data_IF_749419004960
#
_entry.id   IF_749419004960
#
_cell.length_a   1.000
_cell.length_b   1.000
_cell.length_c   1.000
_cell.angle_alpha   90.00
_cell.angle_beta   90.00
_cell.angle_gamma   90.00
#
_symmetry.space_group_name_H-M   'P 1'
#
loop_
_entity.id
_entity.type
_entity.pdbx_description
1 polymer ?
#
# COMPACT_ATOMS: atom_id res chain seq x y z
N UNK A 1 20.43 -23.69 21.86
CA UNK A 1 20.80 -22.96 21.22
C UNK A 1 19.61 -22.54 19.87
N UNK A 2 19.14 -21.75 20.60
CA UNK A 2 17.84 -21.38 18.77
C UNK A 2 19.12 -20.93 17.85
N UNK A 3 19.00 -21.31 16.42
CA UNK A 3 19.83 -20.89 15.59
C UNK A 3 19.17 -19.48 15.99
N UNK A 4 19.99 -18.57 15.80
CA UNK A 4 19.92 -17.16 15.53
C UNK A 4 20.38 -16.42 14.48
N UNK A 5 19.91 -17.44 13.38
CA UNK A 5 20.66 -17.03 11.81
C UNK A 5 19.20 -16.23 11.43
N UNK A 6 19.76 -14.79 11.27
CA UNK A 6 18.75 -13.74 10.79
C UNK A 6 18.51 -14.55 9.06
N UNK A 7 17.43 -14.11 8.54
CA UNK A 7 17.61 -14.25 6.99
C UNK A 7 18.48 -13.46 6.58
N UNK A 8 19.04 -14.21 5.38
CA UNK A 8 20.05 -13.93 4.48
C UNK A 8 19.62 -12.92 3.45
N UNK A 9 20.25 -11.95 2.93
CA UNK A 9 19.98 -10.95 2.31
C UNK A 9 19.60 -11.28 0.71
N UNK A 10 18.78 -10.94 0.14
CA UNK A 10 17.86 -11.32 -1.37
C UNK A 10 19.16 -10.91 -2.18
N UNK A 11 19.33 -11.52 -3.54
CA UNK A 11 19.97 -10.79 -4.24
C UNK A 11 19.95 -9.65 -5.07
N UNK A 12 20.11 -8.64 -5.23
CA UNK A 12 19.41 -7.42 -6.11
C UNK A 12 19.07 -7.78 -7.18
N UNK A 13 17.74 -6.99 -7.41
CA UNK A 13 17.51 -7.21 -8.78
C UNK A 13 16.31 -5.75 -9.41
N UNK A 14 16.06 -5.75 -10.79
CA UNK A 14 15.96 -4.52 -11.08
C UNK A 14 14.34 -3.77 -10.77
N UNK A 15 13.27 -4.56 -9.54
CA UNK A 15 12.64 -4.83 -8.94
C UNK A 15 12.88 -3.70 -7.84
N UNK A 16 14.24 -4.03 -7.53
CA UNK A 16 14.60 -3.11 -6.20
C UNK A 16 15.35 -1.61 -6.58
N UNK A 17 14.81 -1.21 -7.65
CA UNK A 17 15.52 0.23 -8.36
C UNK A 17 14.25 1.06 -8.50
N UNK A 18 14.59 2.50 -8.30
CA UNK A 18 13.44 3.35 -8.69
C UNK A 18 13.43 3.43 -10.23
N UNK A 19 14.40 3.05 -10.95
CA UNK A 19 14.14 3.64 -12.49
C UNK A 19 13.08 2.26 -12.78
N UNK A 20 13.15 1.12 -12.29
CA UNK A 20 11.84 0.08 -12.75
C UNK A 20 10.97 1.02 -12.47
N UNK A 21 10.60 1.38 -11.41
CA UNK A 21 8.81 1.69 -11.06
C UNK A 21 9.09 3.00 -11.19
N UNK A 22 9.59 3.94 -12.06
CA UNK A 22 9.36 4.65 -12.43
C UNK A 22 8.72 4.55 -14.24
N UNK A 23 9.84 4.04 -14.59
CA UNK A 23 9.29 3.74 -16.21
C UNK A 23 7.77 2.68 -16.06
N UNK A 24 7.51 1.40 -15.10
CA UNK A 24 6.17 1.17 -15.15
C UNK A 24 5.29 2.25 -14.99
N UNK A 25 5.35 2.74 -13.73
CA UNK A 25 4.41 4.09 -13.52
C UNK A 25 4.01 5.15 -14.89
N UNK A 26 4.84 5.34 -15.69
CA UNK A 26 5.24 6.25 -16.86
C UNK A 26 4.50 5.53 -17.49
N UNK A 27 4.59 4.04 -17.97
CA UNK A 27 3.53 3.39 -18.75
C UNK A 27 2.62 3.24 -18.57
N UNK A 28 2.08 3.17 -17.69
CA UNK A 28 0.95 2.25 -16.97
C UNK A 28 -0.07 4.12 -17.09
N UNK A 29 0.54 5.33 -16.57
CA UNK A 29 -0.25 6.46 -17.12
C UNK A 29 -0.23 6.84 -18.70
N UNK A 30 0.41 6.47 -19.40
CA UNK A 30 0.08 6.55 -20.74
C UNK A 30 -0.95 5.53 -21.05
N UNK A 31 -1.37 4.44 -21.04
CA UNK A 31 -1.84 3.77 -21.16
C UNK A 31 -3.48 4.15 -20.49
N UNK A 32 -3.65 4.76 -19.39
CA UNK A 32 -4.44 5.48 -19.18
C UNK A 32 -5.27 6.65 -19.98
N UNK A 33 -4.50 7.54 -20.23
CA UNK A 33 -4.34 8.43 -21.23
C UNK A 33 -5.24 8.39 -22.55
N UNK A 34 -4.43 6.96 -23.20
CA UNK A 34 -5.24 6.65 -24.46
C UNK A 34 -6.38 6.10 -24.44
N UNK A 35 -6.61 4.89 -23.12
CA UNK A 35 -7.52 4.48 -23.19
C UNK A 35 -8.89 5.35 -23.08
N UNK A 36 -8.56 6.68 -21.96
CA UNK A 36 -9.31 7.52 -21.98
C UNK A 36 -10.16 8.51 -23.22
N UNK A 37 -8.91 8.47 -24.16
CA UNK A 37 -9.03 9.53 -25.33
C UNK A 37 -9.99 8.49 -26.21
N UNK A 38 -9.46 6.92 -26.70
CA UNK A 38 -10.24 6.50 -27.63
C UNK A 38 -11.92 6.39 -27.34
N UNK A 39 -12.06 6.26 -25.72
CA UNK A 39 -13.64 6.06 -25.47
C UNK A 39 -14.25 7.53 -25.60
N UNK A 40 -13.23 8.87 -25.52
CA UNK A 40 -14.22 10.17 -25.51
C UNK A 40 -14.01 9.89 -26.99
N UNK A 41 -13.20 10.00 -28.07
CA UNK A 41 -13.93 9.83 -29.53
C UNK A 41 -14.62 9.20 -30.60
N UNK A 42 -15.01 8.40 -29.55
CA UNK A 42 -16.24 7.37 -29.94
C UNK A 42 -17.52 8.13 -29.82
N UNK A 43 -17.22 9.13 -29.20
CA UNK A 43 -18.76 9.25 -28.73
C UNK A 43 -19.25 10.98 -29.45
N UNK A 44 -18.35 11.37 -30.25
CA UNK A 44 -18.58 12.76 -30.85
C UNK A 44 -18.47 12.74 -32.39
N UNK A 45 -18.96 11.65 -33.40
CA UNK A 45 -19.45 12.06 -34.68
C UNK A 45 -20.30 10.77 -34.69
N UNK A 46 -21.56 11.28 -34.89
CA UNK A 46 -23.08 10.82 -35.40
C UNK A 46 -23.03 11.33 -36.70
N UNK A 47 -22.13 10.84 -37.84
CA UNK A 47 -22.91 11.40 -39.11
C UNK A 47 -23.80 10.38 -39.59
N UNK A 48 -25.42 11.27 -40.12
CA UNK A 48 -26.55 10.32 -40.74
C UNK A 48 -26.14 10.32 -42.08
N UNK A 49 -25.71 8.87 -42.26
CA UNK A 49 -26.53 8.41 -43.69
C UNK A 49 -26.59 6.83 -43.97
N UNK A 50 -27.69 6.39 -44.82
CA UNK A 50 -28.71 5.18 -44.97
C UNK A 50 -27.14 4.23 -45.22
N UNK A 51 -28.09 2.95 -45.51
CA UNK A 51 -27.15 1.81 -45.20
C UNK A 51 -27.80 1.19 -46.35
N UNK A 52 -26.27 0.86 -47.11
CA UNK A 52 -26.42 -0.06 -48.34
C UNK A 52 -25.19 -1.42 -48.07
N UNK A 53 -26.28 -2.38 -48.11
CA UNK A 53 -25.01 -3.67 -47.42
C UNK A 53 -23.99 -4.17 -48.76
N UNK A 54 -22.88 -3.63 -48.48
CA UNK A 54 -22.18 -4.43 -49.07
C UNK A 54 -20.58 -3.98 -48.85
N UNK A 55 -19.87 -4.02 -47.82
CA UNK A 55 -18.11 -4.14 -47.80
C UNK A 55 -18.22 -5.52 -46.43
N UNK A 56 -17.44 -6.67 -46.51
CA UNK A 56 -16.55 -7.55 -46.10
C UNK A 56 -15.95 -6.71 -45.37
N UNK A 57 -16.18 -6.02 -44.28
CA UNK A 57 -14.92 -5.51 -43.09
C UNK A 57 -14.54 -6.76 -42.28
N UNK A 58 -13.17 -7.41 -43.01
CA UNK A 58 -12.88 -7.98 -41.89
C UNK A 58 -11.89 -7.38 -40.57
N UNK A 59 -13.11 -7.75 -39.73
CA UNK A 59 -12.66 -7.10 -38.09
C UNK A 59 -11.34 -8.19 -37.43
N UNK A 60 -10.32 -7.37 -38.60
CA UNK A 60 -8.83 -7.31 -37.33
C UNK A 60 -8.92 -7.47 -35.87
N UNK A 61 -9.34 -8.16 -35.40
CA UNK A 61 -9.16 -8.00 -34.16
C UNK A 61 -7.95 -7.80 -33.91
N UNK A 62 -6.83 -6.94 -33.85
CA UNK A 62 -5.53 -7.07 -33.25
C UNK A 62 -5.73 -7.51 -32.21
N UNK A 63 -5.35 -8.99 -31.75
CA UNK A 63 -4.79 -9.48 -30.14
C UNK A 63 -3.78 -8.69 -30.54
N UNK A 64 -3.16 -7.66 -30.59
CA UNK A 64 -2.21 -7.27 -29.30
C UNK A 64 -2.33 -7.62 -28.30
N UNK A 65 -1.01 -8.81 -27.99
CA UNK A 65 -0.55 -9.28 -26.86
C UNK A 65 -0.09 -8.27 -25.82
N UNK A 66 -1.26 -7.78 -25.30
CA UNK A 66 -0.95 -6.49 -24.22
C UNK A 66 -0.87 -7.18 -22.83
N UNK A 67 0.72 -7.29 -22.45
CA UNK A 67 1.12 -7.50 -21.48
C UNK A 67 0.29 -7.27 -20.11
N UNK A 68 -0.63 -8.26 -19.40
CA UNK A 68 -1.52 -8.06 -18.48
C UNK A 68 -0.86 -7.20 -17.59
N UNK A 69 0.53 -7.13 -17.33
CA UNK A 69 1.07 -6.63 -16.31
C UNK A 69 1.13 -5.00 -16.50
N UNK A 70 0.59 -4.37 -17.43
CA UNK A 70 0.11 -2.82 -18.24
C UNK A 70 -1.04 -2.44 -17.86
N UNK A 71 -1.81 -3.58 -17.33
CA UNK A 71 -3.34 -2.78 -17.13
C UNK A 71 -2.99 -1.83 -15.66
N UNK A 72 -3.52 -0.40 -15.52
CA UNK A 72 -3.40 0.00 -14.86
C UNK A 72 -4.19 -0.19 -13.46
N UNK A 73 -5.07 -1.28 -13.29
CA UNK A 73 -5.96 -2.00 -12.95
C UNK A 73 -4.77 -3.34 -11.83
N UNK A 74 -3.90 -3.82 -12.68
CA UNK A 74 -3.01 -4.68 -12.12
C UNK A 74 -2.27 -3.93 -10.46
N UNK A 75 -3.08 -4.56 -9.45
CA UNK A 75 -2.95 -4.63 -8.30
C UNK A 75 -1.45 -5.50 -7.96
N UNK A 76 -0.26 -5.50 -7.69
CA UNK A 76 1.35 -7.02 -6.91
C UNK A 76 0.07 -7.54 -6.52
N UNK A 77 0.14 -8.77 -6.04
CA UNK A 77 -0.76 -9.89 -5.37
C UNK A 77 -2.23 -10.30 -5.66
N UNK A 78 -2.69 -9.62 -6.82
CA UNK A 78 -3.82 -9.84 -7.06
C UNK A 78 -4.25 -11.48 -7.69
N UNK A 79 -2.83 -12.42 -7.68
CA UNK A 79 -3.03 -13.65 -8.28
C UNK A 79 -3.61 -14.73 -7.27
N UNK A 80 -3.03 -13.80 -6.01
CA UNK A 80 -3.34 -14.53 -4.12
C UNK A 80 -4.52 -14.10 -3.77
N UNK A 81 -5.05 -13.40 -4.12
CA UNK A 81 -6.50 -12.65 -3.94
C UNK A 81 -5.72 -11.63 -2.12
N UNK A 82 -4.49 -11.37 -2.29
CA UNK A 82 -4.50 -10.54 -1.35
C UNK A 82 -4.46 -9.56 -0.90
N UNK A 83 -5.90 -8.52 -1.58
CA UNK A 83 -6.22 -7.56 -0.64
C UNK A 83 -7.12 -7.71 -0.29
N UNK A 84 -8.00 -8.36 -0.96
CA UNK A 84 -9.48 -9.14 -0.68
C UNK A 84 -9.23 -10.32 1.02
N UNK A 85 -8.03 -10.75 1.38
CA UNK A 85 -7.85 -11.63 1.86
C UNK A 85 -7.25 -10.47 3.50
N UNK A 86 -6.57 -9.29 3.19
CA UNK A 86 -6.37 -7.90 4.02
C UNK A 86 -7.38 -6.91 4.24
N UNK A 87 -8.63 -6.97 3.30
CA UNK A 87 -10.01 -6.47 3.79
C UNK A 87 -10.45 -7.07 5.03
N UNK A 88 -10.44 -8.56 4.52
CA UNK A 88 -11.57 -9.27 5.48
C UNK A 88 -10.66 -9.23 6.54
N UNK A 89 -9.90 -9.63 6.80
CA UNK A 89 -8.84 -9.44 7.94
C UNK A 89 -9.25 -8.35 8.94
N UNK A 90 -8.94 -6.66 8.08
CA UNK A 90 -8.69 -5.76 8.52
C UNK A 90 -10.05 -5.20 9.35
N UNK A 91 -11.81 -6.12 8.19
CA UNK A 91 -12.70 -6.08 8.89
C UNK A 91 -13.38 -6.71 10.02
N UNK A 92 -12.74 -7.88 10.26
CA UNK A 92 -12.70 -8.98 11.50
C UNK A 92 -13.88 -8.36 12.86
N UNK A 93 -14.14 -8.40 13.46
CA UNK A 93 -14.88 -8.28 14.62
C UNK A 93 -13.53 -8.58 15.77
N UNK A 94 -12.57 -9.58 15.29
CA UNK A 94 -11.57 -9.92 15.98
C UNK A 94 -10.40 -8.75 16.33
N UNK A 95 -9.93 -8.29 15.23
CA UNK A 95 -9.66 -7.02 14.70
C UNK A 95 -10.19 -5.65 15.30
N UNK A 96 -8.79 -5.22 16.71
CA UNK A 96 -9.78 -4.13 17.50
C UNK A 96 -9.92 -2.86 16.80
N UNK A 97 -9.57 -2.72 15.92
CA UNK A 97 -9.45 -1.13 14.88
C UNK A 97 -10.64 -1.42 13.56
N UNK A 98 -11.21 -2.97 13.39
CA UNK A 98 -11.91 -2.85 12.56
C UNK A 98 -13.33 -1.91 12.82
N UNK A 99 -13.79 -1.53 11.42
CA UNK A 99 -14.77 -0.10 11.58
C UNK A 99 -16.09 -0.82 12.31
N UNK A 100 -16.95 -1.98 12.68
CA UNK A 100 -17.63 -2.82 13.61
C UNK A 100 -17.37 -2.19 14.72
N UNK A 101 -15.84 -2.39 15.21
CA UNK A 101 -15.45 -1.81 16.63
C UNK A 101 -15.28 -0.30 17.25
N UNK A 102 -15.32 0.26 16.21
CA UNK A 102 -14.54 2.25 16.15
C UNK A 102 -16.04 2.80 15.67
N UNK A 103 -17.21 2.09 14.98
CA UNK A 103 -17.92 3.20 14.40
C UNK A 103 -19.09 2.90 15.78
N UNK A 104 -19.92 4.36 15.49
CA UNK A 104 -21.21 4.29 16.57
C UNK A 104 -22.35 2.90 15.94
N UNK A 105 -22.75 2.09 16.96
CA UNK A 105 -23.64 1.33 16.70
C UNK A 105 -25.34 1.83 15.36
N UNK A 106 -26.24 1.87 14.53
CA UNK A 106 -26.37 2.84 13.37
C UNK A 106 -28.19 3.45 14.28
N UNK A 107 -28.40 2.53 15.49
CA UNK A 107 -29.65 2.82 16.39
C UNK A 107 -29.16 4.67 16.82
N UNK A 108 -28.57 5.04 17.12
CA UNK A 108 -28.26 6.62 17.79
C UNK A 108 -28.66 7.89 17.11
N UNK A 109 -29.78 7.31 16.83
CA UNK A 109 -30.28 8.61 16.45
C UNK A 109 -30.78 10.06 17.82
N UNK A 110 -30.46 10.87 17.50
CA UNK A 110 -30.57 12.11 17.42
C UNK A 110 -30.89 12.59 19.12
N UNK A 111 -30.06 13.29 19.67
CA UNK A 111 -29.72 14.05 20.39
C UNK A 111 -28.81 15.26 20.05
N UNK A 112 -29.62 16.18 18.98
CA UNK A 112 -28.57 17.00 18.37
C UNK A 112 -27.91 17.82 19.16
N UNK A 113 -27.02 18.40 20.67
CA UNK A 113 -26.89 18.64 21.41
C UNK A 113 -25.93 18.49 21.99
N UNK A 114 -25.10 17.50 21.67
CA UNK A 114 -23.59 17.51 22.10
C UNK A 114 -22.70 17.41 20.98
N UNK A 115 -21.66 18.18 20.83
CA UNK A 115 -20.95 18.51 20.13
C UNK A 115 -20.29 17.07 20.08
N UNK A 116 -20.20 16.22 18.52
CA UNK A 116 -19.15 15.09 18.26
C UNK A 116 -18.07 15.46 18.67
N UNK A 117 -17.51 15.13 20.43
CA UNK A 117 -16.54 15.02 20.47
C UNK A 117 -15.67 13.53 19.67
N UNK A 118 -14.90 14.25 18.49
CA UNK A 118 -14.79 13.45 17.83
C UNK A 118 -14.63 11.54 18.29
N UNK A 119 -15.31 10.87 17.28
CA UNK A 119 -15.01 9.10 17.71
C UNK A 119 -14.03 9.51 16.55
N UNK A 120 -12.74 9.06 17.22
CA UNK A 120 -11.47 8.92 16.45
C UNK A 120 -11.31 7.52 15.71
N UNK A 121 -11.82 7.80 14.74
CA UNK A 121 -11.91 6.45 13.55
C UNK A 121 -10.20 6.42 12.80
N UNK A 122 -9.91 5.04 13.03
CA UNK A 122 -8.72 4.88 12.50
C UNK A 122 -7.44 5.52 11.48
N UNK A 123 -6.65 6.26 11.56
CA UNK A 123 -6.15 6.76 10.57
C UNK A 123 -5.22 5.45 9.89
N UNK A 124 -5.23 5.60 8.54
CA UNK A 124 -4.09 4.51 8.18
C UNK A 124 -3.15 5.09 6.86
N UNK A 125 -2.21 4.47 6.74
CA UNK A 125 -1.04 4.46 6.06
C UNK A 125 -0.81 3.20 5.20
N UNK A 126 -0.75 3.78 3.94
CA UNK A 126 -0.23 2.95 2.71
C UNK A 126 1.14 3.36 2.23
N UNK A 127 2.32 2.37 2.57
CA UNK A 127 3.26 2.72 2.14
C UNK A 127 4.18 2.10 0.80
N UNK A 128 4.26 2.80 -0.26
CA UNK A 128 4.39 2.20 -1.85
C UNK A 128 2.93 1.87 -2.11
N UNK A 129 2.16 3.41 -2.02
CA UNK A 129 0.89 2.82 -2.07
C UNK A 129 0.24 2.46 -3.64
N UNK A 130 1.49 2.87 -4.88
CA UNK A 130 0.95 2.31 -6.00
C UNK A 130 0.34 2.83 -6.70
N UNK A 131 -0.73 2.32 -7.40
CA UNK A 131 -2.17 3.01 -7.64
C UNK A 131 -3.05 3.30 -6.64
N UNK A 132 -2.63 2.78 -5.54
CA UNK A 132 -3.56 3.52 -4.23
C UNK A 132 -5.06 2.40 -4.11
N UNK A 133 -5.26 1.48 -4.62
CA UNK A 133 -6.34 0.51 -4.48
C UNK A 133 -6.71 -0.22 -3.46
N UNK A 134 -5.61 -0.35 -2.61
CA UNK A 134 -5.97 -0.88 -1.23
C UNK A 134 -6.75 -0.11 0.25
N UNK A 135 -6.26 0.97 -0.45
CA UNK A 135 -6.84 2.17 0.43
C UNK A 135 -8.33 2.78 0.03
N UNK A 136 -8.65 2.55 -1.36
CA UNK A 136 -9.69 2.98 -2.02
C UNK A 136 -10.55 1.62 -1.51
N UNK A 137 -10.27 0.32 -1.57
CA UNK A 137 -10.92 -0.90 -0.95
C UNK A 137 -11.14 -0.70 0.49
N UNK A 138 -10.69 -0.03 1.01
CA UNK A 138 -10.85 -0.46 2.94
C UNK A 138 -11.88 1.04 3.05
N UNK A 139 -11.76 2.07 1.97
CA UNK A 139 -12.46 3.00 2.04
C UNK A 139 -14.01 2.49 2.02
N UNK A 140 -14.12 1.78 0.55
CA UNK A 140 -15.61 1.62 0.29
C UNK A 140 -16.00 0.24 0.41
N UNK A 141 -15.07 -0.67 0.45
CA UNK A 141 -15.69 -1.86 1.27
C UNK A 141 -15.91 -2.57 2.19
N UNK A 142 -14.38 -1.73 3.21
CA UNK A 142 -14.12 -1.94 3.84
C UNK A 142 -14.75 -1.05 5.19
N UNK A 143 -15.20 0.05 4.74
CA UNK A 143 -16.12 1.02 5.53
C UNK A 143 -15.05 1.89 6.78
N UNK A 144 -14.39 1.94 6.15
CA UNK A 144 -13.43 3.19 7.32
C UNK A 144 -13.65 4.29 6.96
N UNK A 145 -13.58 5.42 8.00
CA UNK A 145 -13.72 6.29 8.21
C UNK A 145 -12.58 7.18 8.24
N UNK A 146 -11.77 7.28 9.35
CA UNK A 146 -10.67 7.99 9.44
C UNK A 146 -9.89 8.70 8.33
N UNK A 147 -8.90 9.34 8.74
CA UNK A 147 -7.52 9.64 7.62
C UNK A 147 -6.73 8.74 7.07
N UNK A 148 -7.14 8.38 5.33
CA UNK A 148 -5.97 7.94 5.08
C UNK A 148 -5.10 8.70 3.69
N UNK A 149 -4.16 7.91 4.04
CA UNK A 149 -2.91 8.47 3.16
C UNK A 149 -1.97 7.69 2.49
N UNK A 150 -1.60 7.19 1.21
CA UNK A 150 -0.98 6.86 0.57
C UNK A 150 0.58 7.47 -0.01
N UNK A 151 1.57 6.92 0.39
CA UNK A 151 2.80 7.86 0.07
C UNK A 151 3.78 6.39 -0.64
N UNK A 152 4.25 7.13 -2.32
CA UNK A 152 5.14 6.67 -2.88
C UNK A 152 6.42 7.33 -2.83
N UNK A 153 7.44 6.95 -3.28
CA UNK A 153 9.09 7.33 -3.64
C UNK A 153 8.71 8.54 -5.35
N UNK A 154 7.63 7.83 -6.03
CA UNK A 154 7.40 7.91 -7.28
C UNK A 154 6.41 8.99 -7.50
N UNK A 155 6.38 10.15 -7.90
CA UNK A 155 5.56 11.23 -8.24
C UNK A 155 4.59 10.61 -8.86
N UNK A 156 4.76 9.69 -10.41
CA UNK A 156 4.01 9.06 -11.58
C UNK A 156 3.35 8.21 -10.62
N UNK A 157 3.60 7.14 -9.08
CA UNK A 157 2.42 6.29 -8.62
C UNK A 157 1.59 7.47 -7.99
N UNK A 158 2.22 8.27 -7.69
CA UNK A 158 1.09 9.50 -6.87
C UNK A 158 -0.02 10.18 -7.88
N UNK A 159 0.62 10.32 -8.84
CA UNK A 159 -0.27 10.56 -10.32
C UNK A 159 -0.72 9.70 -10.52
N UNK A 160 -0.90 8.58 -10.76
CA UNK A 160 -1.67 7.43 -11.27
C UNK A 160 -2.77 7.00 -10.08
N UNK A 161 -1.84 7.18 -8.59
CA UNK A 161 -3.58 6.97 -7.74
C UNK A 161 -4.37 7.89 -7.76
N UNK A 162 -4.24 9.40 -7.55
CA UNK A 162 -5.07 10.74 -8.02
C UNK A 162 -5.96 10.55 -8.78
N UNK A 163 -5.26 9.94 -10.24
CA UNK A 163 -6.14 10.26 -11.56
C UNK A 163 -7.23 8.81 -11.33
N UNK A 164 -6.78 7.35 -10.78
CA UNK A 164 -7.70 6.07 -10.53
C UNK A 164 -8.57 7.04 -10.29
N UNK A 165 -8.47 7.69 -8.43
CA UNK A 165 -9.38 7.83 -7.19
C UNK A 165 -10.29 9.07 -8.70
N UNK A 166 -9.62 10.18 -9.26
CA UNK A 166 -10.70 10.77 -9.84
C UNK A 166 -11.63 10.62 -11.24
N UNK A 167 -10.69 9.68 -11.53
CA UNK A 167 -12.02 9.11 -12.71
C UNK A 167 -12.80 7.85 -12.40
N UNK A 168 -12.79 7.00 -11.49
CA UNK A 168 -13.29 5.69 -10.77
C UNK A 168 -12.89 5.08 -11.65
N UNK A 169 -12.27 4.77 -12.66
CA UNK A 169 -12.07 3.26 -13.56
C UNK A 169 -10.75 2.04 -12.90
N UNK A 170 -11.11 2.04 -11.77
CA UNK A 170 -10.39 0.80 -11.02
C UNK A 170 -12.04 0.33 -10.15
N UNK A 171 -12.03 -0.72 -10.10
CA UNK A 171 -12.83 -1.69 -8.88
C UNK A 171 -12.94 -1.14 -7.87
N UNK A 172 -11.77 -1.23 -7.08
CA UNK A 172 -11.64 -0.67 -6.03
C UNK A 172 -11.76 0.79 -5.88
N UNK A 173 -12.27 1.94 -7.15
CA UNK A 173 -12.86 3.31 -6.26
C UNK A 173 -14.08 3.23 -6.79
N UNK A 174 -15.09 1.72 -7.40
CA UNK A 174 -16.18 1.64 -7.39
C UNK A 174 -17.28 1.09 -6.33
N UNK A 175 -18.06 2.05 -6.16
CA UNK A 175 -19.32 1.79 -5.19
C UNK A 175 -20.34 0.76 -5.77
N UNK A 176 -20.91 -0.40 -5.15
CA UNK A 176 -21.66 -1.37 -5.39
C UNK A 176 -23.04 -0.50 -6.34
N UNK A 177 -23.06 0.46 -5.80
CA UNK A 177 -24.41 1.18 -6.16
C UNK A 177 -23.88 2.11 -7.56
N UNK A 178 -22.49 2.02 -8.39
CA UNK A 178 -22.09 2.80 -8.79
C UNK A 178 -22.19 1.81 -10.22
N UNK A 179 -22.15 0.94 -10.20
CA UNK A 179 -22.64 -0.09 -11.20
C UNK A 179 -24.28 -0.22 -11.94
N UNK A 180 -24.66 0.08 -11.47
CA UNK A 180 -26.56 0.63 -12.08
C UNK A 180 -26.77 1.90 -12.21
N UNK A 181 -26.03 3.08 -11.92
CA UNK A 181 -26.12 4.73 -12.93
C UNK A 181 -25.19 4.60 -13.60
N UNK A 182 -25.55 4.58 -15.29
CA UNK A 182 -24.95 4.72 -15.99
C UNK A 182 -24.51 6.15 -16.40
N UNK A 183 -23.26 6.90 -16.22
CA UNK A 183 -22.95 8.04 -16.37
C UNK A 183 -23.67 9.30 -16.25
N UNK A 184 -23.49 9.70 -14.74
CA UNK A 184 -23.75 10.33 -14.12
C UNK A 184 -23.03 10.96 -13.57
N UNK A 185 -21.88 12.38 -13.63
CA UNK A 185 -21.56 13.62 -13.03
C UNK A 185 -22.58 13.78 -11.81
N UNK A 186 -22.46 12.29 -10.71
CA UNK A 186 -23.25 12.68 -9.40
C UNK A 186 -22.33 12.39 -8.30
N UNK A 187 -22.59 13.86 -7.43
CA UNK A 187 -21.58 14.21 -6.00
C UNK A 187 -21.39 12.72 -5.68
N UNK A 188 -20.67 11.97 -6.53
CA UNK A 188 -20.21 10.17 -5.06
C UNK A 188 -19.56 10.30 -4.36
N UNK A 189 -20.00 9.91 -3.18
CA UNK A 189 -18.98 10.16 -1.77
C UNK A 189 -17.61 10.22 -1.71
N UNK A 190 -17.04 11.19 -0.99
CA UNK A 190 -15.86 11.54 -1.20
C UNK A 190 -15.26 10.37 -0.49
N UNK A 191 -14.41 10.11 -1.66
CA UNK A 191 -13.01 9.08 -1.39
C UNK A 191 -11.93 9.64 -0.96
N UNK A 192 -11.82 10.86 -0.35
CA UNK A 192 -10.97 11.85 0.14
C UNK A 192 -10.08 10.62 0.98
N UNK A 193 -8.44 10.06 -0.12
CA UNK A 193 -7.34 10.03 0.46
C UNK A 193 -6.74 10.55 -0.41
N UNK A 194 -5.87 11.00 0.37
CA UNK A 194 -4.60 12.05 0.27
C UNK A 194 -3.34 10.96 -0.32
N UNK A 195 -2.75 11.28 -1.24
CA UNK A 195 -1.95 10.61 -1.75
C UNK A 195 -1.07 11.88 -1.93
N UNK A 196 0.72 10.96 -1.38
CA UNK A 196 1.80 12.11 -1.05
C UNK A 196 3.59 11.86 -1.88
N UNK A 197 3.79 12.11 -2.72
CA UNK A 197 5.44 11.86 -3.16
C UNK A 197 5.90 11.82 -1.61
N UNK A 198 6.89 10.69 -1.27
CA UNK A 198 7.98 10.68 0.04
C UNK A 198 7.98 9.32 0.06
N UNK A 199 9.99 9.49 0.27
CA UNK A 199 10.83 8.30 0.00
C UNK A 199 11.50 7.69 1.35
N UNK A 200 10.35 6.95 1.76
CA UNK A 200 10.35 6.65 2.76
C UNK A 200 11.86 5.75 3.44
N UNK A 201 12.95 5.78 2.68
CA UNK A 201 14.12 5.39 3.28
C UNK A 201 15.23 6.46 3.70
N UNK A 202 15.01 7.84 2.94
CA UNK A 202 15.60 9.08 2.73
C UNK A 202 14.94 9.73 3.75
N UNK A 203 13.58 9.58 3.77
CA UNK A 203 12.56 10.87 4.54
C UNK A 203 13.39 10.92 5.88
N UNK A 204 12.92 11.47 6.75
CA UNK A 204 13.18 11.29 8.38
C UNK A 204 11.68 12.35 8.64
N UNK A 205 10.37 11.74 9.04
CA UNK A 205 9.25 12.40 9.24
C UNK A 205 9.40 13.56 10.75
N UNK A 206 10.26 13.09 11.48
CA UNK A 206 11.01 13.89 12.44
C UNK A 206 12.08 14.88 12.79
N UNK A 207 12.53 14.92 11.53
CA UNK A 207 13.61 15.74 10.87
C UNK A 207 13.68 16.85 11.20
N UNK A 208 13.47 18.34 11.78
CA UNK A 208 13.77 19.44 11.95
C UNK A 208 13.98 20.53 11.39
N UNK A 209 15.04 19.42 10.83
CA UNK A 209 16.76 20.69 10.38
C UNK A 209 16.93 20.76 9.22
N UNK A 210 16.61 20.00 8.28
CA UNK A 210 16.92 20.04 7.31
C UNK A 210 16.05 21.21 6.28
N UNK A 211 16.66 22.21 6.32
CA UNK A 211 16.29 23.23 5.46
C UNK A 211 15.93 23.87 4.06
N UNK A 212 16.17 22.54 3.24
CA UNK A 212 16.58 22.61 1.75
C UNK A 212 15.04 21.32 0.94
N UNK A 213 14.64 20.84 1.78
CA UNK A 213 13.16 19.90 1.31
C UNK A 213 12.19 19.32 2.35
N UNK A 214 12.30 19.82 3.52
CA UNK A 214 11.86 18.93 4.81
C UNK A 214 11.80 19.48 5.72
N UNK A 215 10.01 19.84 5.65
CA UNK A 215 9.60 20.61 7.17
C UNK A 215 8.61 19.11 7.89
N UNK A 216 8.38 19.34 8.93
CA UNK A 216 7.06 18.20 9.13
C UNK A 216 6.45 18.20 8.04
N UNK A 217 6.10 17.23 7.62
CA UNK A 217 5.10 16.97 6.62
C UNK A 217 3.52 16.79 7.65
N UNK A 218 2.85 17.49 7.16
CA UNK A 218 1.25 17.84 7.50
C UNK A 218 0.47 17.00 7.46
N UNK A 219 1.04 15.66 6.72
CA UNK A 219 0.10 14.44 6.71
C UNK A 219 0.12 13.86 7.55
N UNK A 220 1.27 13.23 8.68
CA UNK A 220 1.76 12.59 9.70
C UNK A 220 1.29 13.02 10.54
N UNK A 221 0.28 11.90 11.32
CA UNK A 221 -0.59 12.00 13.15
C UNK A 221 0.67 12.62 14.08
N UNK A 222 1.49 14.07 14.16
CA UNK A 222 2.43 14.20 15.53
C UNK A 222 2.16 13.96 16.56
N UNK A 223 1.01 13.87 16.68
CA UNK A 223 -0.02 14.66 18.04
C UNK A 223 -0.55 13.15 18.69
N UNK A 224 -0.54 12.02 17.79
CA UNK A 224 -0.73 10.74 18.08
C UNK A 224 0.57 9.95 17.91
N UNK A 225 1.36 10.36 18.01
CA UNK A 225 2.42 9.47 17.90
C UNK A 225 2.81 8.52 16.66
N UNK A 226 1.78 8.55 15.34
CA UNK A 226 1.81 7.81 14.20
C UNK A 226 0.38 6.97 14.02
N UNK A 227 0.35 6.40 12.73
CA UNK A 227 -1.00 6.33 12.10
C UNK A 227 -1.60 5.05 13.26
N UNK A 228 -2.86 4.96 12.96
CA UNK A 228 -3.19 4.10 13.89
C UNK A 228 -3.31 2.32 13.28
N UNK A 229 -3.14 2.27 11.69
CA UNK A 229 -2.63 1.04 10.88
C UNK A 229 -1.55 1.51 9.44
N UNK A 230 -0.46 1.07 9.79
CA UNK A 230 0.10 1.01 8.44
C UNK A 230 0.09 0.02 7.82
N UNK A 231 -0.04 0.03 6.54
CA UNK A 231 0.14 -1.11 5.51
C UNK A 231 1.48 -1.24 4.63
N UNK A 232 1.82 -2.34 4.58
CA UNK A 232 2.98 -2.90 3.14
C UNK A 232 2.12 -3.97 2.56
N UNK A 233 1.99 -3.34 1.25
CA UNK A 233 2.17 -4.57 0.28
C UNK A 233 2.75 -4.38 -0.51
N UNK A 234 4.39 -5.17 -0.62
CA UNK A 234 5.38 -5.69 -1.21
C UNK A 234 6.44 -4.52 -1.28
N UNK A 235 6.40 -3.23 -0.67
CA UNK A 235 7.49 -2.20 -0.67
C UNK A 235 8.58 -3.13 0.39
N UNK A 236 8.53 -3.45 1.35
CA UNK A 236 9.57 -4.71 1.85
C UNK A 236 10.51 -5.25 0.81
N UNK A 237 9.83 -6.02 -0.01
CA UNK A 237 10.13 -6.72 -1.20
C UNK A 237 11.06 -6.11 -2.26
N UNK A 238 10.28 -5.09 -2.34
CA UNK A 238 11.46 -4.24 -3.38
C UNK A 238 12.70 -4.05 -2.53
N UNK A 239 12.44 -2.82 -1.49
CA UNK A 239 13.38 -2.88 -0.63
C UNK A 239 14.59 -3.64 -0.60
N UNK A 240 14.10 -5.15 -0.16
CA UNK A 240 15.07 -5.87 -0.01
C UNK A 240 15.78 -6.59 -1.32
N UNK A 241 14.82 -5.90 -2.62
CA UNK A 241 16.07 -6.10 -3.91
C UNK A 241 16.72 -5.32 -4.09
N UNK A 242 17.00 -4.58 -3.48
CA UNK A 242 17.88 -3.08 -3.71
C UNK A 242 19.23 -3.24 -3.03
N UNK A 243 20.42 -3.05 -3.95
CA UNK A 243 21.80 -2.54 -3.53
C UNK A 243 22.49 -1.95 -2.87
N UNK A 244 21.17 -1.13 -2.74
CA UNK A 244 21.60 0.38 -1.82
C UNK A 244 21.46 -0.04 -0.40
N UNK A 245 23.12 0.53 -0.25
CA UNK A 245 23.55 -0.09 0.79
C UNK A 245 23.81 1.91 2.52
N UNK A 246 23.81 1.40 3.22
CA UNK A 246 23.64 2.46 4.13
C UNK A 246 25.26 2.86 4.20
N UNK A 247 25.59 4.45 4.06
CA UNK A 247 26.79 5.07 3.76
C UNK A 247 26.86 4.89 5.24
N UNK A 248 28.37 4.12 5.85
CA UNK A 248 29.55 4.30 7.02
C UNK A 248 29.26 5.32 8.09
N UNK A 249 28.71 5.52 9.08
CA UNK A 249 28.01 6.85 9.85
C UNK A 249 27.54 6.68 11.06
N UNK A 250 28.35 6.04 11.90
CA UNK A 250 27.82 5.91 13.00
C UNK A 250 28.54 5.09 14.25
N UNK A 251 28.46 3.45 13.70
CA UNK A 251 28.63 2.67 14.36
C UNK A 251 30.05 2.10 14.21
N UNK A 252 31.08 2.96 15.33
CA UNK A 252 32.44 3.39 15.52
C UNK A 252 32.87 1.26 16.16
N UNK A 253 32.62 0.47 15.88
CA UNK A 253 33.40 -0.57 15.19
C UNK A 253 34.82 -0.76 14.98
N UNK A 254 35.85 -0.36 16.36
CA UNK A 254 37.22 -0.56 16.45
C UNK A 254 38.06 -1.84 15.82
N UNK A 255 37.05 -3.25 14.99
CA UNK A 255 37.78 -3.78 14.48
C UNK A 255 37.75 -3.55 12.90
N UNK A 256 38.55 -3.22 11.78
CA UNK A 256 38.38 -3.23 10.81
C UNK A 256 38.32 -3.45 9.73
N UNK A 257 36.94 -4.17 9.86
CA UNK A 257 36.06 -4.94 8.70
C UNK A 257 34.58 -3.95 8.73
N UNK A 258 34.58 -3.35 7.56
CA UNK A 258 33.39 -2.05 6.81
C UNK A 258 32.26 -3.53 6.53
N UNK A 259 31.24 -3.26 7.79
CA UNK A 259 30.13 -3.96 7.87
C UNK A 259 29.11 -3.06 7.00
N UNK A 260 29.24 -3.67 5.66
CA UNK A 260 28.11 -2.81 4.71
C UNK A 260 26.78 -3.03 4.83
N UNK A 261 25.72 -2.58 5.88
CA UNK A 261 24.58 -2.40 6.01
C UNK A 261 23.85 -2.03 5.07
N UNK A 262 22.98 -3.00 4.45
CA UNK A 262 21.86 -2.78 3.47
C UNK A 262 20.30 -1.87 3.65
N UNK A 263 19.66 -1.11 3.23
CA UNK A 263 18.85 -0.50 3.69
C UNK A 263 17.36 -1.04 3.69
N UNK A 264 16.92 -2.43 3.36
CA UNK A 264 16.30 -3.07 3.89
C UNK A 264 16.53 -3.58 5.41
N UNK A 265 17.32 -3.55 5.89
CA UNK A 265 18.10 -3.42 7.78
C UNK A 265 17.49 -2.52 8.57
N UNK A 266 17.14 -1.84 7.42
CA UNK A 266 16.50 -0.16 8.37
C UNK A 266 14.98 0.26 8.11
N UNK A 267 14.64 -0.36 6.94
CA UNK A 267 13.58 -0.36 6.71
C UNK A 267 12.15 -0.54 8.14
N UNK A 268 12.34 -1.82 8.84
CA UNK A 268 11.18 -2.01 9.55
C UNK A 268 11.22 -1.33 10.61
N UNK A 269 12.61 -0.88 11.28
CA UNK A 269 12.40 0.62 12.13
C UNK A 269 12.04 1.72 12.21
N UNK A 270 12.10 2.13 10.62
CA UNK A 270 11.69 3.12 10.05
C UNK A 270 10.02 3.16 10.19
N UNK A 271 9.62 1.75 9.61
CA UNK A 271 8.13 1.59 10.15
C UNK A 271 7.42 1.75 11.17
N UNK A 272 8.02 1.11 12.13
CA UNK A 272 7.98 1.01 13.63
C UNK A 272 7.71 2.61 13.65
N UNK A 273 8.53 3.76 13.32
CA UNK A 273 8.52 4.91 13.74
C UNK A 273 6.94 5.69 13.28
N UNK A 274 6.50 4.79 12.03
CA UNK A 274 5.18 5.75 11.37
C UNK A 274 4.25 5.07 12.00
N UNK A 275 3.78 4.25 12.60
CA UNK A 275 2.74 3.79 13.42
C UNK A 275 2.35 3.94 14.77
N UNK A 276 1.67 4.48 15.72
CA UNK A 276 1.74 4.84 16.66
C UNK A 276 1.71 3.63 18.15
N UNK A 277 1.97 3.66 19.42
CA UNK A 277 1.89 2.51 20.01
C UNK A 277 0.72 1.76 20.52
N UNK A 278 0.56 1.02 20.40
CA UNK A 278 -0.73 -0.16 20.24
C UNK A 278 -1.63 -0.32 18.60
N UNK A 279 -1.02 0.44 17.62
CA UNK A 279 -1.13 0.54 16.45
C UNK A 279 -0.24 -0.99 15.62
N UNK A 280 -1.20 -0.68 14.44
CA UNK A 280 -0.78 -1.98 13.62
C UNK A 280 -0.10 -1.82 12.52
N UNK A 281 0.87 -2.39 12.34
CA UNK A 281 1.56 -2.81 10.93
C UNK A 281 0.95 -3.97 9.69
N UNK A 282 0.33 -4.02 8.69
CA UNK A 282 0.04 -5.80 7.78
C UNK A 282 0.85 -5.52 6.97
N UNK A 283 1.94 -6.33 6.79
CA UNK A 283 2.85 -6.35 5.57
C UNK A 283 2.72 -7.90 4.87
N UNK A 284 2.58 -7.69 3.54
CA UNK A 284 2.40 -8.92 2.65
C UNK A 284 3.42 -8.74 1.90
N UNK A 285 4.43 -10.07 1.55
CA UNK A 285 5.13 -10.65 1.29
C UNK A 285 5.14 -11.64 0.61
N UNK A 286 6.17 -11.68 -0.73
CA UNK A 286 6.38 -12.49 -1.51
C UNK A 286 7.57 -13.47 -1.77
N UNK A 287 8.78 -12.57 -1.55
CA UNK A 287 10.69 -12.82 -1.31
C UNK A 287 10.52 -13.57 -0.06
N UNK A 288 9.75 -13.06 1.08
CA UNK A 288 10.12 -13.54 1.87
C UNK A 288 9.27 -14.91 2.65
N UNK A 289 9.65 -15.83 3.21
CA UNK A 289 8.91 -16.84 4.33
C UNK A 289 7.89 -15.97 5.75
N UNK A 290 7.09 -16.39 6.09
CA UNK A 290 6.34 -15.77 7.24
C UNK A 290 7.39 -15.74 8.18
N UNK A 291 8.15 -16.96 8.66
CA UNK A 291 9.31 -16.83 9.68
C UNK A 291 10.34 -16.26 9.18
N UNK A 292 10.71 -15.61 8.20
CA UNK A 292 11.63 -14.62 7.98
C UNK A 292 11.29 -13.14 8.09
N UNK A 293 10.06 -13.03 7.82
CA UNK A 293 9.20 -11.91 7.80
C UNK A 293 8.97 -11.35 9.38
N UNK A 294 8.46 -11.96 9.44
CA UNK A 294 8.96 -12.13 11.63
C UNK A 294 9.99 -11.96 11.69
N UNK A 295 10.92 -12.53 11.88
CA UNK A 295 12.85 -12.21 12.36
C UNK A 295 13.24 -11.00 12.06
N UNK A 296 12.78 -10.04 10.63
CA UNK A 296 13.03 -9.02 10.21
C UNK A 296 12.36 -7.83 10.45
N UNK A 297 11.01 -8.04 11.04
CA UNK A 297 9.91 -6.78 11.80
C UNK A 297 10.28 -7.12 13.59
N UNK A 298 10.73 -8.08 13.87
CA UNK A 298 10.60 -7.99 15.60
C UNK A 298 12.16 -7.92 15.47
N UNK A 299 12.98 -8.11 15.07
CA UNK A 299 14.36 -7.66 15.68
C UNK A 299 14.40 -6.78 16.69
N UNK A 300 14.56 -6.35 17.76
CA UNK A 300 15.36 -5.37 18.58
C UNK A 300 16.65 -4.41 18.29
N UNK A 301 16.17 -3.22 17.17
CA UNK A 301 17.64 -2.81 17.47
C UNK A 301 18.22 -1.88 18.91
N UNK A 302 19.40 -2.45 18.97
CA UNK A 302 20.29 -2.22 19.71
C UNK A 302 20.41 -0.56 20.19
N UNK A 303 18.80 -0.32 20.79
CA UNK A 303 19.07 0.88 21.40
C UNK A 303 18.09 0.84 22.23
N UNK A 304 18.31 0.54 23.76
CA UNK A 304 19.37 1.78 24.29
C UNK A 304 18.50 2.81 25.07
N UNK A 305 18.61 2.11 26.75
CA UNK A 305 17.95 2.79 27.68
C UNK A 305 16.59 2.71 28.07
N UNK A 306 15.93 2.66 29.39
CA UNK A 306 14.87 2.83 29.95
C UNK A 306 13.70 1.84 29.24
N UNK A 307 13.65 0.30 29.80
CA UNK A 307 12.89 -0.42 30.74
C UNK A 307 11.17 -0.76 30.22
N UNK A 308 11.26 0.52 28.62
CA UNK A 308 9.49 -0.12 27.82
C UNK A 308 9.95 -0.45 26.47
N UNK A 309 9.74 -1.71 26.39
CA UNK A 309 10.62 -2.22 24.96
C UNK A 309 9.32 -1.71 24.25
N UNK A 310 9.90 -0.54 22.95
CA UNK A 310 9.28 -0.27 21.61
C UNK A 310 9.33 -1.42 21.05
N UNK A 311 8.55 -2.18 20.23
CA UNK A 311 8.67 -3.26 19.54
C UNK A 311 7.58 -3.49 18.72
N UNK A 312 7.79 -4.26 17.69
CA UNK A 312 6.49 -4.64 17.20
C UNK A 312 6.59 -6.24 17.18
N UNK A 313 5.22 -6.43 17.79
CA UNK A 313 5.47 -8.07 17.69
C UNK A 313 4.05 -8.33 16.92
N UNK A 314 4.15 -10.23 17.14
CA UNK A 314 2.93 -10.72 15.73
C UNK A 314 1.76 -10.47 16.63
N UNK A 315 0.87 -9.94 15.93
CA UNK A 315 -0.60 -10.05 16.29
C UNK A 315 -1.49 -11.03 15.73
N UNK A 316 -1.61 -11.02 14.42
CA UNK A 316 -2.36 -12.05 13.07
C UNK A 316 -1.52 -12.36 12.02
N UNK A 317 -1.99 -13.18 11.74
CA UNK A 317 -1.96 -13.84 10.61
C UNK A 317 -3.00 -13.85 8.99
N UNK A 318 -2.56 -13.88 7.63
CA UNK A 318 -3.39 -13.98 6.71
C UNK A 318 -3.53 -15.38 6.29
N UNK A 319 -4.13 -16.14 6.32
CA UNK A 319 -4.20 -17.72 5.43
C UNK A 319 -4.11 -17.59 3.99
N UNK A 320 -3.00 -18.10 3.46
CA UNK A 320 -3.63 -17.88 2.32
C UNK A 320 -2.97 -19.91 1.75
N UNK A 321 -3.76 -20.09 0.44
CA UNK A 321 -3.37 -21.16 0.40
C UNK A 321 -1.70 -21.93 -0.06
N UNK A 322 -1.79 -23.57 1.05
CA UNK A 322 -0.37 -23.94 1.03
C UNK A 322 -0.34 -24.72 -0.01
N UNK A 323 0.70 -25.14 -0.94
CA UNK A 323 1.27 -25.97 -1.46
C UNK A 323 2.22 -26.80 -0.81
N UNK A 324 2.21 -28.67 -0.91
CA UNK A 324 3.20 -29.52 -0.42
C UNK A 324 3.78 -30.06 -1.31
N UNK A 325 4.98 -30.29 -1.85
CA UNK A 325 5.78 -30.91 -2.53
C UNK A 325 6.84 -31.36 -1.66
N UNK A 326 7.33 -32.91 -2.12
CA UNK A 326 8.30 -33.30 -1.23
C UNK A 326 8.45 -33.45 0.16
N UNK A 327 7.59 -33.47 0.66
CA UNK A 327 7.34 -33.12 2.00
C UNK A 327 7.92 -31.68 2.88
N UNK A 328 7.64 -30.57 2.25
CA UNK A 328 8.00 -29.49 2.19
C UNK A 328 6.98 -28.51 1.91
N UNK A 329 6.05 -27.09 2.44
CA UNK A 329 5.21 -26.31 2.71
C UNK A 329 5.74 -25.53 1.94
N UNK A 330 5.09 -25.17 0.73
CA UNK A 330 5.42 -23.74 0.85
C UNK A 330 3.54 -22.24 0.46
N UNK A 331 4.68 -21.10 0.27
CA UNK A 331 3.13 -20.23 0.15
C UNK A 331 3.70 -19.17 -1.13
N UNK A 332 3.11 -18.93 -2.04
CA UNK A 332 3.42 -17.78 -2.98
C UNK A 332 3.15 -16.19 -2.25
N UNK A 333 2.83 -15.85 -1.40
CA UNK A 333 2.85 -14.82 -0.56
C UNK A 333 2.57 -15.23 0.99
N UNK A 334 2.57 -14.65 1.64
CA UNK A 334 2.66 -14.75 3.14
C UNK A 334 1.99 -12.92 3.34
N UNK A 335 1.17 -12.91 5.00
CA UNK A 335 0.36 -11.35 5.37
C UNK A 335 0.74 -11.49 7.18
N UNK A 336 1.88 -10.87 7.59
CA UNK A 336 1.42 -10.89 8.92
C UNK A 336 1.14 -9.76 9.76
N UNK A 337 0.21 -9.31 10.08
CA UNK A 337 -0.04 -8.30 11.23
C UNK A 337 0.83 -8.29 12.03
N UNK A 338 1.76 -7.40 12.54
CA UNK A 338 2.21 -6.78 13.80
C UNK A 338 1.61 -5.94 15.30
N UNK A 339 2.24 -5.54 16.28
CA UNK A 339 1.29 -4.46 16.73
C UNK A 339 2.31 -3.91 17.82
N UNK A 340 2.53 -2.61 17.73
CA UNK A 340 3.67 -1.50 17.91
C UNK A 340 3.30 -1.97 19.56
N UNK A 341 4.08 -2.43 20.48
CA UNK A 341 4.26 -2.27 22.20
C UNK A 341 4.94 -1.55 22.83
#
# INVERSE_FOLDING_TARGET
>A
MADDSHPAHLSPSELGTKDYWETFYARTLSHLSTKHTTTTTTTTTKPTSNPNPNTSDEDEESEDDIDDDSDPGTSWFSEHNAPDKVLQFLTDEEFPLAPVNTLPPPSSSSDSNKKEEGSDQPSILDLGTGNGSMLALLRKRGGYKGAMVGIDYSIRSVELARELQRLRIHSAYLSDSDEEEGKGEGEGGDTNIRFEEWDILHGDVHDTASSSSGGKVDWFPYDKGGFDIVLDKGTFDAVSLSDEVIPDGQDGHASGKTIQRRVCERYPGIVRGLVRKGGFVVVTSCNWTEEELVAWFTRTGSSGGDGVEDKLVVWGRVEYPRFRFGGREGQGVCTVCFQRV
#
